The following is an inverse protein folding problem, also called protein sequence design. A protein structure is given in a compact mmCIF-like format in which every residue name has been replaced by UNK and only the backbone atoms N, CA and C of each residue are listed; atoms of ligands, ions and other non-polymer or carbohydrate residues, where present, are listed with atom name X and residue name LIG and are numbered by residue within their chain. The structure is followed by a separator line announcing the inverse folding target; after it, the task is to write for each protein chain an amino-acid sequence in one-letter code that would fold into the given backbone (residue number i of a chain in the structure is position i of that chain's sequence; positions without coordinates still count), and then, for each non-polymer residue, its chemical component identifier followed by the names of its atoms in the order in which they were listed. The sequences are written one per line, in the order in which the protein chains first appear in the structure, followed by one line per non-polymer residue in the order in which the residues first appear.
data_IF_105742571708
#
_entry.id   IF_105742571708
#
_cell.length_a   1.000
_cell.length_b   1.000
_cell.length_c   1.000
_cell.angle_alpha   90.00
_cell.angle_beta   90.00
_cell.angle_gamma   90.00
#
_symmetry.space_group_name_H-M   'P 1'
#
loop_
_entity.id
_entity.type
_entity.pdbx_description
1 polymer ?
#
# COMPACT_ATOMS: atom_id res chain seq x y z
N UNK A 1 48.13 5.87 -17.84
CA UNK A 1 46.76 6.57 -17.07
C UNK A 1 45.93 5.80 -17.32
N UNK A 2 45.18 5.26 -16.27
CA UNK A 2 44.40 3.69 -16.66
C UNK A 2 43.12 4.35 -16.64
N UNK A 3 41.99 3.56 -16.76
CA UNK A 3 39.96 3.89 -16.74
C UNK A 3 40.24 3.81 -15.29
N UNK A 4 38.98 5.06 -14.46
CA UNK A 4 38.32 4.82 -13.50
C UNK A 4 37.33 3.56 -13.78
N UNK A 5 37.60 2.29 -13.24
CA UNK A 5 36.14 1.14 -13.15
C UNK A 5 35.40 1.66 -11.81
N UNK A 6 34.31 2.01 -12.15
CA UNK A 6 33.24 2.05 -11.35
C UNK A 6 33.17 1.16 -10.50
N UNK A 7 33.38 0.55 -9.10
CA UNK A 7 32.59 -0.01 -8.34
C UNK A 7 31.85 -0.35 -8.24
N UNK A 8 31.06 -1.58 -8.94
CA UNK A 8 29.40 -1.96 -8.50
C UNK A 8 29.45 -2.47 -6.81
N UNK A 9 28.94 -2.00 -5.90
CA UNK A 9 29.13 -2.21 -4.73
C UNK A 9 27.93 -2.82 -4.55
N UNK A 10 27.99 -4.11 -4.43
CA UNK A 10 26.93 -5.20 -4.28
C UNK A 10 25.76 -5.14 -3.25
N UNK A 11 24.49 -5.30 -3.90
CA UNK A 11 23.75 -4.91 -2.84
C UNK A 11 23.29 -5.88 -2.09
N UNK A 12 24.40 -6.48 -1.84
CA UNK A 12 23.57 -8.04 -1.52
C UNK A 12 23.90 -8.34 0.27
N UNK A 13 24.94 -7.84 0.83
CA UNK A 13 24.43 -7.86 2.52
C UNK A 13 23.28 -7.32 3.31
N UNK A 14 22.54 -6.94 3.01
CA UNK A 14 21.16 -6.01 3.65
C UNK A 14 20.23 -7.35 4.27
N UNK A 15 20.37 -8.37 3.29
CA UNK A 15 19.36 -9.55 3.60
C UNK A 15 19.52 -10.58 5.10
N UNK A 16 20.36 -10.34 6.10
CA UNK A 16 20.67 -10.76 7.04
C UNK A 16 20.92 -10.16 8.24
N UNK A 17 20.66 -9.11 8.45
CA UNK A 17 20.73 -8.46 10.17
C UNK A 17 19.56 -9.14 10.56
N UNK A 18 19.39 -10.24 11.54
CA UNK A 18 18.45 -10.75 13.16
C UNK A 18 19.10 -9.38 13.85
N UNK A 19 18.17 -8.58 14.02
CA UNK A 19 18.64 -7.76 15.33
C UNK A 19 17.42 -7.07 15.46
N UNK A 20 17.48 -6.17 17.02
CA UNK A 20 16.50 -5.45 16.70
C UNK A 20 15.97 -4.10 16.73
N UNK A 21 17.08 -3.99 15.82
CA UNK A 21 17.18 -2.86 14.67
C UNK A 21 16.61 -3.34 13.57
N UNK A 22 16.31 -4.33 13.22
CA UNK A 22 15.27 -4.64 12.22
C UNK A 22 13.81 -5.22 12.14
N UNK A 23 13.69 -5.08 13.47
CA UNK A 23 12.26 -5.50 14.17
C UNK A 23 11.43 -4.35 14.11
N UNK A 24 11.06 -3.04 14.01
CA UNK A 24 10.51 -2.20 13.34
C UNK A 24 10.35 -1.97 11.91
N UNK A 25 10.98 -2.45 11.28
CA UNK A 25 11.19 -3.10 9.71
C UNK A 25 10.32 -4.35 9.85
N UNK A 26 10.13 -4.95 10.41
CA UNK A 26 9.45 -6.32 10.32
C UNK A 26 8.03 -5.99 10.63
N UNK A 27 7.62 -5.20 12.09
CA UNK A 27 6.34 -4.64 12.21
C UNK A 27 5.99 -3.76 10.99
N UNK A 28 6.27 -2.74 10.52
CA UNK A 28 6.12 -1.84 9.09
C UNK A 28 5.72 -2.85 8.03
N UNK A 29 6.84 -4.02 7.74
CA UNK A 29 6.37 -4.72 7.03
C UNK A 29 5.04 -5.56 7.31
N UNK A 30 5.08 -6.01 8.55
CA UNK A 30 3.43 -6.89 8.65
C UNK A 30 1.92 -5.71 8.63
N UNK A 31 2.25 -5.15 9.21
CA UNK A 31 1.12 -3.44 9.14
C UNK A 31 1.19 -3.20 7.33
N UNK A 32 1.76 -3.04 6.44
CA UNK A 32 1.68 -3.16 5.24
C UNK A 32 1.31 -4.28 4.48
N UNK A 33 2.09 -5.82 5.05
CA UNK A 33 1.18 -7.29 4.18
C UNK A 33 -0.09 -7.62 5.44
N UNK A 34 -0.80 -7.06 6.40
CA UNK A 34 -1.76 -6.88 6.57
C UNK A 34 -2.63 -6.00 6.02
N UNK A 35 -2.29 -4.92 5.49
CA UNK A 35 -3.26 -4.22 4.75
C UNK A 35 -3.52 -3.16 5.67
N UNK A 36 -4.32 -1.84 4.73
CA UNK A 36 -5.34 -0.90 5.89
C UNK A 36 -6.65 -1.50 6.31
N UNK A 37 -6.50 -2.74 7.36
CA UNK A 37 -7.32 -3.30 7.65
C UNK A 37 -8.38 -3.07 8.44
N UNK A 38 -8.43 -2.01 8.22
CA UNK A 38 -10.11 -1.55 8.73
C UNK A 38 -11.09 -0.75 7.64
N UNK A 39 -11.67 -1.97 6.55
CA UNK A 39 -12.07 -0.71 5.82
C UNK A 39 -13.65 -0.91 5.73
N UNK A 40 -14.45 0.47 6.56
CA UNK A 40 -15.70 -0.08 7.30
C UNK A 40 -16.72 0.76 5.68
N UNK A 41 -17.73 -0.27 5.45
CA UNK A 41 -18.36 0.00 4.45
C UNK A 41 -19.48 0.13 5.08
N UNK A 42 -20.52 1.42 4.60
CA UNK A 42 -21.80 1.87 5.51
C UNK A 42 -22.71 2.81 4.43
N UNK A 43 -24.13 1.98 4.36
CA UNK A 43 -24.62 2.58 3.64
C UNK A 43 -25.62 3.58 4.29
N UNK A 44 -25.64 4.78 3.43
CA UNK A 44 -26.12 6.19 4.07
C UNK A 44 -27.01 6.75 3.06
N UNK A 45 -28.26 7.41 3.30
CA UNK A 45 -29.20 8.06 2.51
C UNK A 45 -28.82 9.53 2.96
N UNK A 46 -28.72 10.39 1.74
CA UNK A 46 -28.86 11.84 1.66
C UNK A 46 -29.61 12.15 1.07
N UNK A 47 -30.80 12.72 1.39
CA UNK A 47 -31.81 13.51 0.80
C UNK A 47 -32.71 12.47 0.54
N UNK A 48 -32.65 11.81 -0.65
CA UNK A 48 -33.50 10.95 -1.62
C UNK A 48 -32.23 9.90 -2.30
N UNK A 49 -30.82 10.03 -1.96
CA UNK A 49 -29.98 9.57 -2.52
C UNK A 49 -29.19 8.35 -1.77
N UNK A 50 -28.94 7.21 -1.83
CA UNK A 50 -27.96 6.03 -1.66
C UNK A 50 -27.38 5.91 -1.80
N UNK A 51 -26.28 6.11 -0.94
CA UNK A 51 -24.98 6.26 -0.92
C UNK A 51 -23.71 4.96 -0.20
N UNK A 52 -23.03 4.47 -1.23
CA UNK A 52 -22.17 3.06 -0.28
C UNK A 52 -21.04 4.05 -0.21
N UNK A 53 -20.71 4.08 1.46
CA UNK A 53 -19.59 5.35 1.80
C UNK A 53 -18.45 4.17 1.82
N UNK A 54 -17.32 4.26 1.99
CA UNK A 54 -16.22 3.08 2.32
C UNK A 54 -15.35 3.43 2.80
N UNK A 55 -15.19 3.55 4.56
CA UNK A 55 -13.73 4.71 5.05
C UNK A 55 -12.80 3.47 5.08
N UNK A 56 -11.83 4.02 4.56
CA UNK A 56 -9.85 3.14 4.71
C UNK A 56 -9.05 4.01 5.45
N UNK A 57 -8.92 3.22 7.00
CA UNK A 57 -8.30 3.62 7.23
C UNK A 57 -6.59 3.81 7.63
N UNK A 58 -5.99 4.45 8.23
CA UNK A 58 -4.53 4.49 8.38
C UNK A 58 -3.74 3.92 9.80
N UNK A 59 -3.80 3.11 9.93
CA UNK A 59 -3.35 2.41 11.50
C UNK A 59 -1.35 2.49 11.27
N UNK A 60 -1.26 3.02 12.27
CA UNK A 60 0.23 3.20 12.42
C UNK A 60 0.67 4.35 11.88
N UNK A 61 -0.14 4.83 10.96
CA UNK A 61 0.43 6.18 9.79
C UNK A 61 1.57 7.26 11.27
N UNK A 62 2.63 7.25 10.91
CA UNK A 62 3.23 8.37 11.55
C UNK A 62 3.61 7.93 13.05
N UNK A 63 3.56 6.82 13.88
CA UNK A 63 4.01 6.33 15.18
C UNK A 63 5.24 5.74 15.24
N UNK A 64 5.89 5.47 13.93
CA UNK A 64 7.55 5.03 14.27
C UNK A 64 8.49 6.28 14.64
N UNK A 65 9.58 6.07 15.33
CA UNK A 65 10.65 6.84 15.37
C UNK A 65 11.15 7.43 14.17
N UNK A 66 11.13 6.36 13.49
CA UNK A 66 11.30 6.53 11.76
C UNK A 66 9.83 6.41 11.13
N UNK A 67 9.47 7.37 10.38
CA UNK A 67 8.97 7.39 8.96
C UNK A 67 9.19 7.70 7.93
N UNK A 68 10.53 7.54 7.34
CA UNK A 68 10.80 7.30 6.27
C UNK A 68 9.80 6.29 5.49
N UNK A 69 9.64 6.89 4.64
CA UNK A 69 8.94 6.04 3.26
C UNK A 69 6.64 5.43 4.09
N UNK A 70 6.77 6.02 4.98
CA UNK A 70 5.71 5.67 5.91
C UNK A 70 4.45 5.78 4.98
N UNK A 71 4.25 6.56 4.12
CA UNK A 71 3.64 6.77 3.15
C UNK A 71 2.90 5.68 2.17
N UNK A 72 4.39 5.27 1.58
CA UNK A 72 4.57 4.14 0.07
C UNK A 72 3.29 3.06 0.58
N UNK A 73 2.38 2.65 1.20
CA UNK A 73 1.31 1.96 1.91
C UNK A 73 0.75 2.53 1.38
N UNK A 74 0.44 4.20 1.85
CA UNK A 74 -1.01 4.34 1.14
C UNK A 74 -1.09 4.83 0.20
N UNK A 75 0.09 4.94 -0.70
CA UNK A 75 0.05 4.71 -2.32
C UNK A 75 -0.12 3.53 -2.69
N UNK A 76 -0.04 2.54 -2.33
CA UNK A 76 0.37 1.39 -2.97
C UNK A 76 -1.05 0.56 -2.68
N UNK A 77 -1.86 1.13 -1.82
CA UNK A 77 -3.49 0.98 -1.47
C UNK A 77 -4.19 1.61 -3.06
N UNK A 78 -4.28 2.61 -2.80
CA UNK A 78 -4.66 3.85 -4.13
C UNK A 78 -4.49 3.59 -5.78
N UNK A 79 -3.15 3.08 -5.99
CA UNK A 79 -2.58 2.80 -7.23
C UNK A 79 -3.47 1.22 -7.18
N UNK A 80 -2.99 0.59 -6.45
CA UNK A 80 -3.79 -0.65 -6.38
C UNK A 80 -5.59 -0.58 -6.84
N UNK A 81 -6.18 0.50 -6.39
CA UNK A 81 -7.46 0.70 -6.61
C UNK A 81 -7.68 1.23 -7.80
N UNK A 82 -6.73 2.17 -8.42
CA UNK A 82 -6.82 2.88 -9.71
C UNK A 82 -6.61 1.22 -10.63
N UNK A 83 -5.99 0.87 -10.27
CA UNK A 83 -5.50 -0.47 -10.81
C UNK A 83 -6.46 -1.85 -11.27
N UNK A 84 -6.68 -1.76 -10.32
CA UNK A 84 -8.08 -3.06 -10.24
C UNK A 84 -9.10 -2.38 -11.28
N UNK A 85 -10.04 -0.89 -10.82
CA UNK A 85 -11.13 -0.23 -11.52
C UNK A 85 -10.65 -0.37 -13.20
N UNK A 86 -8.96 0.35 -13.39
CA UNK A 86 -8.62 0.15 -15.45
C UNK A 86 -8.81 -1.14 -15.63
N UNK A 87 -8.41 -2.29 -14.99
CA UNK A 87 -8.29 -2.99 -15.47
C UNK A 87 -9.94 -4.02 -15.93
N UNK A 88 -11.20 -3.24 -14.75
CA UNK A 88 -12.35 -3.70 -15.44
C UNK A 88 -12.94 -3.00 -16.31
N UNK A 89 -12.62 -2.10 -16.59
CA UNK A 89 -12.85 -0.84 -17.60
C UNK A 89 -12.29 -1.57 -18.87
N UNK A 90 -10.99 -2.32 -19.24
CA UNK A 90 -10.84 -2.74 -20.12
C UNK A 90 -10.76 -4.24 -20.49
N UNK A 91 -11.60 -4.85 -19.86
CA UNK A 91 -12.12 -5.95 -20.29
C UNK A 91 -12.78 -5.86 -21.02
N UNK A 92 -12.65 -7.17 -22.03
CA UNK A 92 -13.77 -7.44 -23.33
C UNK A 92 -15.13 -7.87 -22.73
N UNK A 93 -15.46 -9.01 -21.50
CA UNK A 93 -16.51 -9.24 -21.09
C UNK A 93 -17.06 -8.10 -19.82
N UNK A 94 -17.76 -7.22 -19.83
CA UNK A 94 -18.08 -6.25 -18.90
C UNK A 94 -19.35 -6.54 -18.01
N UNK A 95 -19.21 -6.33 -16.75
CA UNK A 95 -20.44 -6.51 -15.98
C UNK A 95 -21.45 -5.09 -15.88
N UNK A 96 -22.40 -5.42 -16.70
CA UNK A 96 -23.59 -4.30 -16.40
C UNK A 96 -23.29 -3.20 -15.01
N UNK A 97 -22.94 -2.56 -14.70
CA UNK A 97 -22.48 -1.82 -13.55
C UNK A 97 -22.17 -2.17 -12.17
N UNK A 98 -21.30 -1.91 -11.69
CA UNK A 98 -20.40 -2.54 -10.22
C UNK A 98 -21.71 -2.87 -9.50
N UNK A 99 -20.62 -4.70 -8.88
CA UNK A 99 -21.22 -4.80 -7.66
C UNK A 99 -20.93 -3.98 -6.57
N UNK A 100 -21.44 -3.58 -5.69
CA UNK A 100 -22.10 -2.60 -4.61
C UNK A 100 -21.61 -3.06 -3.38
#
# INVERSE_FOLDING_TARGET
RAKLDESRTSVAEAQNYWGFANFPNQVFRRAIKDGFNFTLMVKLVENTVKLNLTLVDTPGFGDAVNNTRCWEPIINYVDGKFLEYFSEETKIERKERPVD
#
